data_IF_744527645701
#
_entry.id   IF_744527645701
#
_cell.length_a   1.000
_cell.length_b   1.000
_cell.length_c   1.000
_cell.angle_alpha   90.00
_cell.angle_beta   90.00
_cell.angle_gamma   90.00
#
_symmetry.space_group_name_H-M   'P 1'
#
loop_
_entity.id
_entity.type
_entity.pdbx_description
1 polymer ?
#
# COMPACT_ATOMS: atom_id res chain seq x y z
N UNK A 1 19.44 13.52 -5.63
CA UNK A 1 18.57 13.24 -6.75
C UNK A 1 16.93 13.63 -6.13
N UNK A 2 15.93 14.77 -6.50
CA UNK A 2 14.78 14.57 -5.63
C UNK A 2 13.52 14.11 -6.62
N UNK A 3 13.85 14.01 -7.74
CA UNK A 3 12.01 13.58 -8.27
C UNK A 3 13.38 12.18 -8.87
N UNK A 4 11.65 11.60 -8.78
CA UNK A 4 11.52 10.02 -9.64
C UNK A 4 10.53 9.37 -10.31
N UNK A 5 10.20 9.14 -11.24
CA UNK A 5 9.54 8.59 -12.20
C UNK A 5 9.25 7.41 -11.37
N UNK A 6 7.99 7.02 -11.26
CA UNK A 6 7.83 5.80 -11.02
C UNK A 6 7.79 4.59 -12.34
N UNK A 7 7.55 5.30 -13.16
CA UNK A 7 6.81 4.18 -14.56
C UNK A 7 8.64 3.73 -14.82
N UNK A 8 9.62 4.30 -14.78
CA UNK A 8 11.42 3.95 -14.76
C UNK A 8 11.63 2.92 -13.58
N UNK A 9 11.01 2.75 -12.73
CA UNK A 9 11.33 1.62 -11.65
C UNK A 9 10.97 0.33 -11.94
N UNK A 10 11.74 -0.65 -11.84
CA UNK A 10 11.14 -2.12 -11.87
C UNK A 10 10.36 -2.32 -10.64
N UNK A 11 9.40 -3.26 -11.34
CA UNK A 11 8.71 -3.68 -9.75
C UNK A 11 8.33 -4.54 -9.46
N UNK A 12 8.92 -4.67 -7.89
CA UNK A 12 8.78 -5.68 -6.57
C UNK A 12 7.37 -6.38 -6.26
N UNK A 13 7.32 -7.72 -6.39
CA UNK A 13 6.36 -8.27 -6.11
C UNK A 13 6.86 -8.57 -4.44
N UNK A 14 5.59 -7.96 -3.80
CA UNK A 14 5.47 -8.04 -2.66
C UNK A 14 5.08 -9.75 -1.66
N UNK A 15 3.68 -9.50 -2.07
CA UNK A 15 3.08 -11.12 -2.21
C UNK A 15 2.58 -11.34 -3.37
N UNK A 16 2.17 -12.34 -3.40
CA UNK A 16 1.08 -13.17 -5.08
C UNK A 16 0.55 -11.95 -5.37
N UNK A 17 0.38 -11.42 -6.61
CA UNK A 17 -0.83 -10.38 -7.06
C UNK A 17 -0.42 -9.03 -6.68
N UNK A 18 0.54 -8.54 -5.85
CA UNK A 18 0.75 -7.25 -5.29
C UNK A 18 1.94 -6.89 -5.53
N UNK A 19 2.35 -5.90 -6.22
CA UNK A 19 3.49 -5.36 -6.73
C UNK A 19 3.28 -4.22 -6.20
N UNK A 20 4.87 -3.61 -5.87
CA UNK A 20 5.39 -2.01 -5.53
C UNK A 20 6.33 -1.79 -6.21
N UNK A 21 6.42 -0.09 -6.17
CA UNK A 21 7.38 0.46 -6.73
C UNK A 21 7.81 1.48 -5.81
N UNK A 22 9.03 1.15 -4.94
CA UNK A 22 9.16 1.74 -3.51
C UNK A 22 10.36 3.25 -3.81
N UNK A 23 10.37 3.93 -3.20
CA UNK A 23 11.32 5.32 -3.16
C UNK A 23 11.01 5.88 -1.77
N UNK A 24 12.29 6.16 -1.00
CA UNK A 24 12.45 6.79 0.73
C UNK A 24 13.35 7.68 0.60
N UNK A 25 13.33 8.55 1.45
CA UNK A 25 14.37 9.52 1.93
C UNK A 25 14.64 9.12 3.21
N UNK A 26 14.99 9.56 4.46
CA UNK A 26 15.60 9.32 5.41
C UNK A 26 14.48 8.87 6.60
N UNK A 27 13.44 9.17 6.22
CA UNK A 27 11.99 9.16 7.63
C UNK A 27 11.34 8.70 6.91
N UNK A 28 10.58 8.63 5.50
CA UNK A 28 9.67 8.13 5.04
C UNK A 28 9.83 7.30 3.85
N UNK A 29 8.86 6.55 3.37
CA UNK A 29 9.16 5.70 2.24
C UNK A 29 7.81 5.81 1.41
N UNK A 30 7.52 6.10 0.08
CA UNK A 30 6.32 6.09 -0.93
C UNK A 30 6.44 4.57 -1.44
N UNK A 31 5.12 4.26 -1.40
CA UNK A 31 4.89 2.88 -1.80
C UNK A 31 4.20 2.81 -2.95
N UNK A 32 4.15 3.06 -4.34
CA UNK A 32 3.55 2.66 -5.69
C UNK A 32 2.82 1.64 -5.53
N UNK A 33 1.61 1.02 -5.28
CA UNK A 33 1.25 -0.21 -5.33
C UNK A 33 -0.03 -0.44 -6.38
N UNK A 34 0.38 -1.76 -6.76
CA UNK A 34 -0.57 -2.22 -7.62
C UNK A 34 -0.82 -3.87 -7.34
N UNK A 35 -2.44 -3.71 -7.11
CA UNK A 35 -2.60 -4.98 -6.51
C UNK A 35 -4.05 -5.56 -7.77
N UNK A 36 -3.99 -6.70 -8.06
CA UNK A 36 -4.33 -7.78 -9.43
C UNK A 36 -5.69 -7.76 -8.66
N UNK A 37 -6.63 -8.24 -9.60
CA UNK A 37 -7.85 -8.43 -9.56
C UNK A 37 -7.69 -9.77 -8.53
N UNK A 38 -8.86 -9.94 -7.34
CA UNK A 38 -8.64 -11.20 -6.62
C UNK A 38 -7.84 -10.83 -5.74
N UNK A 39 -6.85 -10.48 -5.45
CA UNK A 39 -5.76 -10.62 -4.65
C UNK A 39 -6.30 -10.07 -2.98
N UNK A 40 -5.53 -10.84 -2.44
CA UNK A 40 -5.55 -10.88 -0.62
C UNK A 40 -4.35 -10.39 0.04
N UNK A 41 -4.62 -8.95 0.41
CA UNK A 41 -3.39 -8.85 1.84
C UNK A 41 -3.81 -9.44 2.88
N UNK A 42 -3.47 -10.36 3.40
CA UNK A 42 -3.78 -11.15 4.63
C UNK A 42 -4.00 -10.16 5.68
N UNK A 43 -4.60 -10.29 7.42
CA UNK A 43 -4.62 -9.65 8.23
C UNK A 43 -2.92 -9.45 8.62
N UNK A 44 -2.47 -8.57 8.99
CA UNK A 44 -0.94 -8.60 9.28
C UNK A 44 -1.20 -6.93 10.05
N UNK A 45 0.39 -6.98 10.83
CA UNK A 45 0.63 -5.81 11.12
C UNK A 45 2.27 -4.90 11.17
N UNK A 46 2.64 -3.79 11.46
CA UNK A 46 3.71 -3.73 11.83
C UNK A 46 3.94 -2.64 12.20
N UNK A 47 5.35 -2.48 12.95
CA UNK A 47 5.24 -1.11 13.58
C UNK A 47 5.26 0.32 13.35
N UNK A 48 5.54 0.55 11.75
CA UNK A 48 5.61 1.80 10.88
C UNK A 48 3.92 2.18 10.95
N UNK A 49 3.73 3.70 10.92
CA UNK A 49 2.73 4.10 10.34
C UNK A 49 2.30 3.76 8.91
N UNK A 50 1.46 4.16 8.59
CA UNK A 50 0.95 3.84 7.33
C UNK A 50 0.07 4.65 6.91
N UNK A 51 0.04 5.82 6.21
CA UNK A 51 -0.83 6.66 5.38
C UNK A 51 -1.23 6.12 3.79
N UNK A 52 -2.07 6.48 3.14
CA UNK A 52 -2.48 5.89 1.71
C UNK A 52 -3.55 6.73 1.04
N UNK A 53 -3.68 6.69 -0.02
CA UNK A 53 -4.85 7.27 -0.53
C UNK A 53 -5.02 6.32 -2.08
N UNK A 54 -6.25 5.98 -1.97
CA UNK A 54 -6.54 4.78 -3.55
C UNK A 54 -6.43 5.88 -4.71
N UNK A 55 -6.05 5.39 -5.78
CA UNK A 55 -5.30 6.36 -6.87
C UNK A 55 -6.50 5.34 -8.13
N UNK A 56 -6.76 4.04 -7.97
CA UNK A 56 -7.62 3.56 -9.38
C UNK A 56 -8.56 2.62 -8.87
N UNK A 57 -8.96 2.00 -8.93
CA UNK A 57 -10.03 0.84 -8.41
C UNK A 57 -10.52 0.75 -7.40
N UNK A 58 -11.34 -0.15 -6.50
CA UNK A 58 -11.84 -0.23 -5.53
C UNK A 58 -11.39 -1.48 -4.48
N UNK A 59 -11.41 -1.21 -3.25
CA UNK A 59 -10.59 -2.58 -2.57
C UNK A 59 -11.50 -1.95 -1.38
N UNK A 60 -11.45 -3.05 -0.39
CA UNK A 60 -11.89 -3.61 0.43
C UNK A 60 -10.96 -3.39 1.65
N UNK A 61 -11.03 -2.57 2.68
CA UNK A 61 -10.00 -2.29 3.48
C UNK A 61 -10.31 -2.35 4.88
N UNK A 62 -9.83 -3.41 5.94
CA UNK A 62 -10.03 -3.64 7.26
C UNK A 62 -9.44 -3.18 8.22
N UNK A 63 -9.35 -2.06 8.87
CA UNK A 63 -8.31 -1.73 9.85
C UNK A 63 -8.85 -1.61 11.31
N UNK A 64 -8.38 -2.79 12.09
CA UNK A 64 -8.61 -2.82 13.58
C UNK A 64 -9.70 -3.07 13.66
N UNK A 65 -10.45 -3.96 12.78
CA UNK A 65 -12.19 -4.33 12.66
C UNK A 65 -13.33 -3.46 11.39
N UNK A 66 -12.98 -2.67 11.67
CA UNK A 66 -13.28 -1.31 11.07
C UNK A 66 -13.24 -1.92 9.57
N UNK A 67 -14.56 -2.26 8.84
CA UNK A 67 -14.60 -2.53 7.29
C UNK A 67 -15.08 -1.84 6.24
N UNK A 68 -14.21 -1.12 5.05
CA UNK A 68 -15.25 -0.34 4.39
C UNK A 68 -14.61 -0.54 3.53
N UNK A 69 -15.24 -0.34 2.16
CA UNK A 69 -15.38 -0.19 0.76
C UNK A 69 -14.37 1.39 0.23
N UNK A 70 -13.07 1.19 -0.34
CA UNK A 70 -12.69 2.34 -0.35
C UNK A 70 -12.84 2.68 -1.87
N UNK A 71 -13.12 3.75 -2.24
CA UNK A 71 -12.81 4.32 -3.97
C UNK A 71 -11.66 5.09 -4.19
N UNK A 72 -11.71 5.65 -5.47
CA UNK A 72 -10.43 6.70 -5.86
C UNK A 72 -10.51 8.07 -5.36
N UNK A 73 -9.63 7.95 -4.29
CA UNK A 73 -9.64 9.38 -3.31
C UNK A 73 -9.58 9.57 -2.24
N UNK A 74 -10.35 7.87 -1.55
CA UNK A 74 -10.51 7.94 0.10
C UNK A 74 -9.04 8.00 0.37
N UNK A 75 -8.49 7.69 1.43
CA UNK A 75 -7.60 8.13 2.30
C UNK A 75 -7.27 7.34 3.40
N UNK A 76 -6.48 6.60 3.98
CA UNK A 76 -6.72 5.54 5.40
C UNK A 76 -5.12 6.11 5.81
N UNK A 77 -5.18 6.14 7.02
CA UNK A 77 -4.64 5.80 8.22
C UNK A 77 -4.06 4.55 9.06
N UNK A 78 -3.02 4.21 9.46
CA UNK A 78 -3.22 2.92 10.20
C UNK A 78 -2.32 3.82 11.13
N UNK A 79 -2.25 3.54 12.39
CA UNK A 79 -1.43 3.53 13.52
C UNK A 79 -0.23 2.44 13.52
N UNK A 80 0.60 2.30 14.10
CA UNK A 80 1.88 1.41 14.07
C UNK A 80 1.14 0.62 14.69
N UNK A 81 1.34 -0.97 14.87
CA UNK A 81 0.81 -1.88 15.30
C UNK A 81 -1.12 -2.10 15.29
N UNK A 82 -1.40 -1.89 14.73
CA UNK A 82 -2.94 -1.75 14.54
C UNK A 82 -2.88 -3.34 13.37
N UNK A 83 -3.77 -3.98 12.94
CA UNK A 83 -4.12 -5.63 12.35
C UNK A 83 -4.79 -4.60 11.44
N UNK A 84 -4.61 -5.03 10.02
CA UNK A 84 -5.01 -4.70 9.18
C UNK A 84 -5.32 -5.77 7.68
N UNK A 85 -5.72 -5.40 6.81
CA UNK A 85 -6.19 -6.40 6.03
C UNK A 85 -6.80 -5.77 4.31
N UNK A 86 -6.43 -6.09 3.60
CA UNK A 86 -7.13 -5.34 2.20
C UNK A 86 -7.69 -6.72 1.43
N UNK A 87 -8.46 -6.53 0.67
CA UNK A 87 -9.01 -7.32 -0.29
C UNK A 87 -9.04 -6.72 -1.40
N UNK A 88 -9.02 -7.13 -2.56
CA UNK A 88 -9.61 -6.69 -3.78
C UNK A 88 -10.54 -7.36 -4.55
N UNK A 89 -11.46 -6.78 -5.40
CA UNK A 89 -12.53 -7.12 -6.05
C UNK A 89 -12.22 -7.81 -7.31
N UNK A 90 -13.09 -7.36 -8.33
CA UNK A 90 -13.09 -8.43 -9.57
C UNK A 90 -12.26 -7.37 -10.45
N UNK A 91 -11.83 -5.91 -10.32
CA UNK A 91 -10.74 -5.50 -10.89
C UNK A 91 -9.80 -4.68 -10.00
N UNK A 92 -8.73 -4.54 -11.27
CA UNK A 92 -7.26 -4.38 -10.77
C UNK A 92 -7.33 -3.09 -9.70
N UNK A 93 -6.85 -2.78 -8.46
CA UNK A 93 -6.45 -1.50 -8.03
C UNK A 93 -5.27 -1.35 -7.57
N UNK A 94 -4.69 0.47 -7.24
CA UNK A 94 -3.94 0.96 -7.72
C UNK A 94 -3.64 2.04 -5.95
N UNK A 95 -2.76 2.01 -5.54
CA UNK A 95 -2.86 2.97 -4.16
C UNK A 95 -1.50 3.34 -3.88
N UNK A 96 -1.41 4.77 -3.32
CA UNK A 96 -0.44 5.31 -2.74
C UNK A 96 0.16 5.13 -1.63
N UNK A 97 1.27 4.47 -1.04
CA UNK A 97 0.85 4.09 0.61
C UNK A 97 2.31 4.69 0.68
N UNK A 98 2.38 5.47 2.20
CA UNK A 98 3.38 6.16 2.71
C UNK A 98 3.77 5.64 4.06
N UNK A 99 4.68 5.29 4.31
CA UNK A 99 5.56 4.63 5.63
C UNK A 99 6.15 5.39 5.97
N UNK A 100 6.08 5.72 7.82
CA UNK A 100 7.11 6.09 8.36
C UNK A 100 7.51 5.41 9.96
N UNK A 101 8.78 5.06 10.63
CA UNK A 101 9.93 5.28 9.60
C UNK A 101 9.83 4.32 8.37
N UNK A 102 11.39 3.90 7.70
CA UNK A 102 11.17 3.49 6.14
C UNK A 102 11.24 1.59 6.62
N UNK A 103 10.04 1.44 5.98
CA UNK A 103 10.19 -0.11 5.55
C UNK A 103 11.41 -0.44 5.19
N UNK A 104 12.39 -1.36 5.71
CA UNK A 104 13.59 -1.77 5.07
C UNK A 104 13.21 -2.27 4.15
N UNK A 105 12.19 -4.07 4.69
CA UNK A 105 11.88 -5.08 3.87
C UNK A 105 11.31 -4.71 2.63
N UNK A 106 10.78 -3.34 2.12
CA UNK A 106 10.48 -2.68 0.96
C UNK A 106 11.58 -2.05 0.08
N UNK A 107 12.52 -2.03 0.71
CA UNK A 107 13.95 -1.33 -0.22
C UNK A 107 13.93 -2.12 -1.15
N UNK A 108 14.76 -2.20 -2.30
CA UNK A 108 15.55 -3.06 -3.27
C UNK A 108 16.46 -1.92 -4.51
#
# INVERSE_FOLDING_TARGET
MYFYNPNEREVKELISGIHARTFWGENLMLAVVELDAGSILPTHTHLHEQGGIVLDGTLEFSIDGETRTLVPGDIYIIPGGVNHKVTVGENHAKVLDIFSPVREEYKY
#
